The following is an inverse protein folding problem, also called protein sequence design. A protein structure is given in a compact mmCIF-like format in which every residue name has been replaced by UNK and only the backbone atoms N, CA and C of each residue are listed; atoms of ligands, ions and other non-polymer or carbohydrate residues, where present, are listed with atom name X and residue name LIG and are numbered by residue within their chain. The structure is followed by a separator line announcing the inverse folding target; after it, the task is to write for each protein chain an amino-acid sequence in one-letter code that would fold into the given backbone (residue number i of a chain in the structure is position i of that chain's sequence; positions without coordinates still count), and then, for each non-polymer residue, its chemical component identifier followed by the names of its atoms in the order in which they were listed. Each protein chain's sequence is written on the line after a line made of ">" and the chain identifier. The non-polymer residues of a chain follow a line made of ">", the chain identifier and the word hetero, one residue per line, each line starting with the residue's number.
data_IF_733489968795
#
_entry.id   IF_733489968795
#
_cell.length_a   1.000
_cell.length_b   1.000
_cell.length_c   1.000
_cell.angle_alpha   90.00
_cell.angle_beta   90.00
_cell.angle_gamma   90.00
#
_symmetry.space_group_name_H-M   'P 1'
#
loop_
_entity.id
_entity.type
_entity.pdbx_description
1 polymer ?
#
# COMPACT_ATOMS: atom_id res chain seq x y z
N UNK A 1 11.45 21.78 4.11
CA UNK A 1 12.29 20.73 3.47
C UNK A 1 10.93 20.17 3.77
N UNK A 2 10.47 19.18 2.63
CA UNK A 2 9.43 18.12 2.96
C UNK A 2 9.98 17.03 2.99
N UNK A 3 9.10 16.47 4.33
CA UNK A 3 9.34 14.84 5.12
C UNK A 3 9.58 13.84 3.86
N UNK A 4 10.24 13.06 4.00
CA UNK A 4 10.78 11.86 2.64
C UNK A 4 9.60 10.88 3.68
N UNK A 5 8.62 10.30 3.31
CA UNK A 5 7.72 9.41 2.85
C UNK A 5 8.41 8.38 3.13
N UNK A 6 9.65 7.91 2.21
CA UNK A 6 10.17 6.65 1.87
C UNK A 6 11.16 6.72 3.68
N UNK A 7 11.61 7.43 4.09
CA UNK A 7 12.46 7.14 5.27
C UNK A 7 12.21 5.94 6.20
N UNK A 8 13.38 5.14 5.86
CA UNK A 8 13.43 3.83 7.08
C UNK A 8 13.34 4.56 8.44
N UNK A 9 12.60 3.42 9.23
CA UNK A 9 12.37 3.80 11.25
C UNK A 9 13.19 2.86 11.26
N UNK A 10 13.11 2.19 12.12
CA UNK A 10 14.19 0.98 12.87
C UNK A 10 12.72 -0.50 13.04
N UNK A 11 13.84 -1.14 12.38
CA UNK A 11 13.49 -2.46 11.95
C UNK A 11 12.85 -2.62 10.37
N UNK A 12 13.46 -1.52 9.54
CA UNK A 12 13.41 -1.19 8.23
C UNK A 12 11.44 -0.60 7.71
N UNK A 13 10.92 -0.48 8.60
CA UNK A 13 9.35 0.01 8.52
C UNK A 13 9.66 1.00 7.85
N UNK A 14 8.79 1.34 7.47
CA UNK A 14 8.24 2.80 6.83
C UNK A 14 7.13 3.34 7.19
N UNK A 15 6.68 5.01 7.30
CA UNK A 15 5.89 4.81 7.52
C UNK A 15 4.47 5.04 7.34
N UNK A 16 4.39 4.26 5.96
CA UNK A 16 3.13 3.51 5.25
C UNK A 16 2.91 2.27 5.98
N UNK A 17 3.93 1.07 6.86
CA UNK A 17 3.90 0.13 7.36
C UNK A 17 2.92 0.43 8.33
N UNK A 18 3.07 1.97 9.15
CA UNK A 18 2.21 2.12 10.45
C UNK A 18 1.10 2.39 10.23
N UNK A 19 0.61 3.49 9.20
CA UNK A 19 -0.35 3.51 8.79
C UNK A 19 -1.03 2.68 8.43
N UNK A 20 -0.98 1.90 7.62
CA UNK A 20 -1.35 0.09 7.46
C UNK A 20 -1.40 -0.58 8.77
N UNK A 21 -1.12 -0.72 9.80
CA UNK A 21 -0.75 -1.50 11.16
C UNK A 21 -1.71 -0.63 12.33
N UNK A 22 -2.07 0.56 12.56
CA UNK A 22 -3.03 1.39 12.92
C UNK A 22 -4.24 1.78 11.94
N UNK A 23 -4.61 1.16 10.86
CA UNK A 23 -5.67 1.37 9.91
C UNK A 23 -5.98 2.66 10.00
N UNK A 24 -4.84 3.62 9.80
CA UNK A 24 -5.39 4.68 9.31
C UNK A 24 -5.34 5.35 7.84
N UNK A 25 -6.51 4.88 7.00
CA UNK A 25 -6.68 5.23 6.05
C UNK A 25 -6.32 6.18 5.40
N UNK A 26 -6.80 7.82 6.03
CA UNK A 26 -6.29 9.19 5.61
C UNK A 26 -4.94 9.11 5.40
N UNK A 27 -4.33 8.81 6.51
CA UNK A 27 -2.83 9.51 6.76
C UNK A 27 -1.97 8.19 5.58
N UNK A 28 -2.51 7.09 5.30
CA UNK A 28 -2.09 5.94 4.28
C UNK A 28 -2.37 6.30 2.90
N UNK A 29 -3.51 7.22 2.17
CA UNK A 29 -3.49 7.86 0.89
C UNK A 29 -2.99 8.99 0.96
N UNK A 30 -2.67 10.03 2.33
CA UNK A 30 -1.73 10.97 1.84
C UNK A 30 0.06 10.62 1.56
N UNK A 31 0.12 9.51 2.54
CA UNK A 31 1.59 9.22 2.32
C UNK A 31 1.80 8.56 0.70
N UNK A 32 1.05 7.68 0.11
CA UNK A 32 0.58 7.55 -1.09
C UNK A 32 0.85 8.50 -2.56
N UNK A 33 -0.23 9.25 -1.88
CA UNK A 33 -0.54 10.55 -2.71
C UNK A 33 1.15 11.71 -2.64
N UNK A 34 2.08 11.04 -1.65
CA UNK A 34 3.11 11.77 -1.64
C UNK A 34 4.25 10.45 -2.12
N UNK A 35 3.90 9.83 -3.05
CA UNK A 35 5.01 8.86 -3.42
C UNK A 35 5.75 7.64 -2.28
N UNK A 36 5.01 7.29 -1.64
CA UNK A 36 5.78 6.34 -0.93
C UNK A 36 5.33 5.36 -1.42
N UNK A 37 6.27 4.15 -1.44
CA UNK A 37 6.69 2.97 -1.88
C UNK A 37 5.48 2.06 -1.32
N UNK A 38 4.57 1.67 -1.89
CA UNK A 38 3.47 0.59 -1.04
C UNK A 38 3.93 -0.83 -1.47
N UNK A 39 4.83 -1.05 -2.16
CA UNK A 39 5.50 -2.42 -1.74
C UNK A 39 6.85 -2.48 -1.12
N UNK A 40 7.07 -1.61 -0.27
CA UNK A 40 8.30 -1.34 0.43
C UNK A 40 7.72 -2.80 1.66
N UNK A 41 9.26 -3.71 1.81
CA UNK A 41 9.21 -4.58 2.90
C UNK A 41 10.16 -4.25 3.89
N UNK A 42 9.88 -4.58 5.06
CA UNK A 42 10.43 -4.37 6.58
C UNK A 42 12.21 -5.10 6.45
N UNK A 43 12.53 -5.15 7.43
CA UNK A 43 13.49 -6.39 7.66
C UNK A 43 13.00 -7.78 7.60
N UNK A 44 12.00 -7.95 7.88
CA UNK A 44 11.16 -9.37 8.15
C UNK A 44 10.40 -9.87 6.54
N UNK A 45 10.63 -9.17 5.70
CA UNK A 45 9.75 -9.09 4.74
C UNK A 45 8.17 -8.50 4.61
N UNK A 46 8.16 -8.02 5.61
CA UNK A 46 6.55 -7.77 6.32
C UNK A 46 6.30 -6.33 4.97
N UNK A 47 5.19 -6.46 4.30
CA UNK A 47 4.76 -5.44 3.60
C UNK A 47 3.59 -4.42 4.31
N UNK A 48 3.53 -3.27 3.91
CA UNK A 48 2.13 -2.17 4.48
C UNK A 48 1.37 -3.30 4.28
N UNK A 49 0.56 -4.00 3.09
CA UNK A 49 -0.44 -4.97 2.47
C UNK A 49 -0.27 -5.66 3.71
N UNK A 50 0.76 -6.71 3.80
CA UNK A 50 0.70 -7.56 4.99
C UNK A 50 0.28 -7.44 6.35
N UNK A 51 0.68 -5.93 6.82
CA UNK A 51 0.33 -5.94 7.72
C UNK A 51 -1.12 -5.08 8.67
N UNK A 52 -1.82 -4.99 7.08
CA UNK A 52 -2.94 -3.94 7.10
C UNK A 52 -4.06 -5.58 7.19
N UNK A 53 -3.45 -6.54 6.61
CA UNK A 53 -4.34 -8.07 6.78
C UNK A 53 -4.14 -9.13 7.86
N UNK A 54 -2.96 -8.50 8.76
CA UNK A 54 -2.67 -8.98 10.15
C UNK A 54 -3.29 -8.49 11.25
N UNK A 55 -3.69 -7.61 11.11
CA UNK A 55 -4.57 -6.57 11.89
C UNK A 55 -6.30 -6.36 11.53
N UNK A 56 -6.73 -7.08 10.48
CA UNK A 56 -7.76 -6.60 9.86
C UNK A 56 -8.59 -5.86 9.10
N UNK A 57 -7.49 -4.39 9.30
CA UNK A 57 -7.74 -3.41 8.64
C UNK A 57 -8.21 -3.24 6.90
N UNK A 58 -9.80 -3.61 6.64
CA UNK A 58 -10.19 -4.31 5.51
C UNK A 58 -10.50 -3.05 4.65
N UNK A 59 -10.39 -1.63 5.69
CA UNK A 59 -10.67 -0.35 4.16
C UNK A 59 -8.87 -0.26 3.76
N UNK A 60 -7.89 -0.14 4.58
CA UNK A 60 -6.60 0.04 4.26
C UNK A 60 -6.50 -0.83 3.33
N UNK A 61 -6.40 -2.00 3.40
CA UNK A 61 -6.64 -3.56 2.47
C UNK A 61 -7.04 -2.98 1.49
N UNK A 62 -8.02 -2.70 1.06
CA UNK A 62 -8.80 -2.69 0.13
C UNK A 62 -8.43 -1.65 -0.74
N UNK A 63 -7.68 0.22 -0.20
CA UNK A 63 -7.12 0.96 -0.53
C UNK A 63 -5.72 0.79 -1.09
N UNK A 64 -4.53 -0.06 -0.52
CA UNK A 64 -3.67 -0.80 -0.89
C UNK A 64 -3.91 -1.17 -2.06
N UNK A 65 -5.00 -3.05 -2.38
CA UNK A 65 -5.17 -3.63 -3.41
C UNK A 65 -5.95 -2.26 -4.68
N UNK A 66 -6.30 -1.25 -4.22
CA UNK A 66 -6.68 -0.44 -5.51
C UNK A 66 -5.55 0.38 -5.94
N UNK A 67 -4.52 0.68 -5.19
CA UNK A 67 -3.54 1.46 -5.70
C UNK A 67 -2.31 0.25 -6.56
N UNK A 68 -2.28 -0.89 -6.07
CA UNK A 68 -1.18 -1.91 -6.69
C UNK A 68 -2.17 -2.33 -7.34
N UNK A 69 -3.30 -2.86 -7.62
CA UNK A 69 -3.88 -2.54 -8.74
C UNK A 69 -4.39 -1.90 -10.00
N UNK A 70 -4.00 -0.77 -9.84
CA UNK A 70 -4.05 -0.12 -11.22
C UNK A 70 -2.64 -0.92 -12.25
N UNK A 71 -2.19 -1.38 -12.21
CA UNK A 71 -2.07 -2.83 -12.99
C UNK A 71 -2.57 -3.62 -13.37
N UNK A 72 -3.18 -4.13 -12.89
CA UNK A 72 -4.46 -5.24 -13.41
C UNK A 72 -5.75 -4.87 -13.88
N UNK A 73 -5.96 -3.31 -14.74
CA UNK A 73 -6.80 -2.69 -15.11
C UNK A 73 -6.19 -2.63 -16.88
N UNK A 74 -5.10 -3.32 -17.01
CA UNK A 74 -4.81 -3.90 -18.23
C UNK A 74 -5.11 -5.39 -18.25
N UNK A 75 -5.04 -6.34 -17.33
CA UNK A 75 -4.95 -7.50 -17.71
C UNK A 75 -6.81 -7.66 -17.32
N UNK A 76 -7.87 -6.91 -17.51
CA UNK A 76 -9.36 -7.47 -17.13
C UNK A 76 -9.70 -6.30 -17.68
N UNK A 77 -10.05 -5.49 -18.82
CA UNK A 77 -11.15 -5.26 -19.60
C UNK A 77 -11.30 -6.01 -20.49
N UNK A 78 -12.59 -6.90 -20.29
CA UNK A 78 -13.26 -7.96 -20.86
C UNK A 78 -13.10 -8.42 -22.43
N UNK A 79 -13.10 -9.81 -22.21
CA UNK A 79 -12.46 -10.63 -23.79
C UNK A 79 -13.89 -10.07 -24.71
N UNK A 80 -13.96 -9.51 -25.56
CA UNK A 80 -14.93 -8.91 -26.55
C UNK A 80 -14.43 -10.43 -27.81
N UNK A 81 -15.17 -11.29 -28.26
CA UNK A 81 -15.63 -11.89 -29.06
C UNK A 81 -16.12 -11.30 -30.44
N UNK A 82 -14.65 -11.06 -31.56
CA UNK A 82 -15.54 -10.48 -32.85
C UNK A 82 -15.07 -11.78 -33.91
N UNK A 83 -16.10 -12.58 -34.20
CA UNK A 83 -15.87 -13.36 -35.10
C UNK A 83 -14.72 -13.53 -36.51
#
# INVERSE_FOLDING_TARGET
>A
MEPDVNRTLDGGRKPLHYAADCGQEEILEFLLSKGADINAADKHGITPLLSACYEGHTKCVKLLLSKVSCVALFFNKEPALTR
#
